data_IF_952211727430
#
_entry.id   IF_952211727430
#
_cell.length_a   1.000
_cell.length_b   1.000
_cell.length_c   1.000
_cell.angle_alpha   90.00
_cell.angle_beta   90.00
_cell.angle_gamma   90.00
#
_symmetry.space_group_name_H-M   'P 1'
#
loop_
_entity.id
_entity.type
_entity.pdbx_description
1 polymer ?
#
# COMPACT_ATOMS: atom_id res chain seq x y z
N UNK A 1 8.96 -45.27 21.90
CA UNK A 1 8.50 -45.13 20.96
C UNK A 1 7.53 -45.26 19.42
N UNK A 2 7.26 -45.92 18.91
CA UNK A 2 6.95 -46.74 17.87
C UNK A 2 6.49 -45.57 17.15
N UNK A 3 7.41 -45.00 15.48
CA UNK A 3 7.59 -44.66 14.90
C UNK A 3 6.97 -45.03 13.89
N UNK A 4 5.53 -44.63 13.86
CA UNK A 4 4.88 -44.66 12.54
C UNK A 4 5.21 -43.76 11.12
N UNK A 5 5.44 -44.12 9.40
CA UNK A 5 5.49 -43.46 8.32
C UNK A 5 3.93 -43.66 8.01
N UNK A 6 3.93 -42.66 6.90
CA UNK A 6 2.84 -42.84 5.64
C UNK A 6 2.04 -43.95 5.49
N UNK A 7 3.42 -44.97 5.29
CA UNK A 7 3.68 -46.40 4.68
C UNK A 7 2.57 -46.90 5.87
N UNK A 8 2.91 -47.09 7.50
CA UNK A 8 2.61 -47.35 8.23
C UNK A 8 0.90 -46.89 8.29
N UNK A 9 0.30 -46.01 8.74
CA UNK A 9 -0.75 -45.44 8.62
C UNK A 9 -1.49 -46.50 7.35
N UNK A 10 -1.10 -46.08 6.32
CA UNK A 10 -2.07 -46.87 5.37
C UNK A 10 -2.02 -48.22 5.49
N UNK A 11 -0.77 -49.02 5.77
CA UNK A 11 -1.22 -50.31 6.69
C UNK A 11 -2.09 -50.84 7.78
N UNK A 12 -2.07 -49.52 8.54
CA UNK A 12 -3.53 -49.51 9.72
C UNK A 12 -4.56 -49.67 8.96
N UNK A 13 -4.99 -48.47 8.05
CA UNK A 13 -6.09 -47.97 7.79
C UNK A 13 -6.39 -49.18 7.15
N UNK A 14 -5.75 -49.72 5.63
CA UNK A 14 -5.76 -51.32 5.30
C UNK A 14 -6.48 -52.69 6.19
N UNK A 15 -5.95 -52.60 7.17
CA UNK A 15 -5.85 -53.58 7.86
C UNK A 15 -7.61 -53.32 8.89
N UNK A 16 -8.15 -52.07 8.56
CA UNK A 16 -9.93 -51.75 8.89
C UNK A 16 -10.68 -52.07 7.71
N UNK A 17 -10.07 -52.62 6.47
CA UNK A 17 -11.26 -52.43 5.13
C UNK A 17 -11.82 -50.88 4.69
N UNK A 18 -10.97 -50.58 5.31
CA UNK A 18 -11.13 -48.76 4.70
C UNK A 18 -11.21 -48.67 3.08
N UNK A 19 -12.40 -47.64 2.74
CA UNK A 19 -12.60 -47.89 1.23
C UNK A 19 -11.77 -47.68 0.02
N UNK A 20 -11.67 -47.52 -0.91
CA UNK A 20 -11.08 -47.29 -2.40
C UNK A 20 -10.54 -46.02 -1.77
N UNK A 21 -9.58 -46.02 -2.34
CA UNK A 21 -8.64 -44.64 -2.78
C UNK A 21 -9.12 -43.57 -3.56
N UNK A 22 -10.44 -43.66 -4.52
CA UNK A 22 -11.01 -43.31 -5.55
C UNK A 22 -12.17 -42.23 -4.72
N UNK A 23 -12.67 -42.89 -3.81
CA UNK A 23 -13.96 -42.53 -2.97
C UNK A 23 -13.53 -41.41 -1.83
N UNK A 24 -12.48 -40.97 -1.72
CA UNK A 24 -11.89 -40.27 -0.51
C UNK A 24 -12.03 -38.72 -0.97
N UNK A 25 -13.01 -38.02 -0.16
CA UNK A 25 -13.08 -36.73 -0.58
C UNK A 25 -11.35 -35.96 -0.43
N UNK A 26 -11.14 -35.16 -1.36
CA UNK A 26 -9.54 -34.25 -1.41
C UNK A 26 -9.61 -33.31 -0.72
N UNK A 27 -10.94 -32.54 -0.10
CA UNK A 27 -10.80 -31.13 0.17
C UNK A 27 -12.34 -31.31 1.06
N UNK A 28 -12.38 -30.20 2.04
CA UNK A 28 -13.69 -30.22 2.96
C UNK A 28 -14.66 -29.43 2.29
N UNK A 29 -14.46 -28.97 0.75
CA UNK A 29 -15.87 -29.04 -0.15
C UNK A 29 -16.21 -29.94 -0.72
N UNK A 30 -15.76 -30.71 -1.00
CA UNK A 30 -15.72 -32.02 -1.64
C UNK A 30 -16.79 -33.06 -0.55
N UNK A 31 -16.07 -33.13 0.37
CA UNK A 31 -16.86 -33.77 1.83
C UNK A 31 -18.29 -32.94 2.40
N UNK A 32 -18.50 -31.72 2.68
CA UNK A 32 -19.56 -31.23 2.61
C UNK A 32 -20.67 -31.56 1.65
N UNK A 33 -20.02 -31.72 0.04
CA UNK A 33 -20.91 -32.24 -0.92
C UNK A 33 -20.87 -33.93 -0.39
N UNK A 34 -20.87 -34.54 0.09
CA UNK A 34 -21.22 -35.96 0.09
C UNK A 34 -22.02 -36.30 1.55
N UNK A 35 -21.95 -35.55 2.43
CA UNK A 35 -22.26 -35.42 3.68
C UNK A 35 -22.81 -34.06 4.31
N UNK A 36 -23.48 -33.23 3.54
CA UNK A 36 -23.65 -31.84 4.32
C UNK A 36 -24.33 -30.97 5.55
N UNK A 37 -25.00 -32.42 6.01
CA UNK A 37 -25.19 -32.07 7.55
C UNK A 37 -24.66 -32.33 9.21
N UNK A 38 -23.26 -33.86 8.88
CA UNK A 38 -22.79 -34.13 9.60
C UNK A 38 -21.40 -33.69 10.08
N UNK A 39 -20.87 -32.28 10.20
CA UNK A 39 -20.11 -31.75 10.48
C UNK A 39 -20.44 -30.65 11.52
N UNK A 40 -19.78 -31.06 12.85
CA UNK A 40 -20.08 -30.60 14.17
C UNK A 40 -18.46 -29.90 14.57
N UNK A 41 -17.75 -30.59 14.41
CA UNK A 41 -16.48 -30.28 15.22
C UNK A 41 -15.17 -30.90 14.26
N UNK A 42 -13.91 -30.55 14.18
CA UNK A 42 -13.02 -30.38 13.24
C UNK A 42 -11.78 -29.97 14.21
N UNK A 43 -10.88 -31.19 14.52
CA UNK A 43 -9.36 -31.30 15.01
C UNK A 43 -8.51 -31.42 14.35
N UNK A 44 -7.64 -30.63 14.59
CA UNK A 44 -6.30 -30.88 14.10
C UNK A 44 -4.94 -31.52 14.90
N UNK A 45 -3.79 -32.54 14.32
CA UNK A 45 -2.84 -32.91 15.10
C UNK A 45 -2.00 -33.04 14.65
N UNK A 46 -0.81 -33.20 15.21
CA UNK A 46 0.75 -33.52 13.91
C UNK A 46 1.36 -34.99 14.52
N UNK A 47 1.60 -35.51 13.16
CA UNK A 47 1.91 -36.96 13.21
C UNK A 47 3.17 -36.83 12.21
N UNK A 48 4.22 -37.61 13.03
CA UNK A 48 5.22 -37.56 11.65
C UNK A 48 5.35 -35.93 10.92
N UNK A 49 6.06 -35.05 11.30
CA UNK A 49 5.81 -33.82 11.17
C UNK A 49 4.89 -33.51 9.67
N UNK A 50 3.71 -34.06 9.85
CA UNK A 50 2.02 -34.50 9.09
C UNK A 50 1.07 -33.77 9.91
N UNK A 51 0.62 -32.77 9.58
CA UNK A 51 -0.69 -32.56 9.75
C UNK A 51 -1.91 -33.16 9.54
N UNK A 52 -2.84 -33.71 10.40
CA UNK A 52 -4.05 -34.09 10.25
C UNK A 52 -5.37 -33.77 10.70
N UNK A 53 -6.16 -33.68 10.04
CA UNK A 53 -7.84 -33.19 10.68
C UNK A 53 -8.69 -34.16 10.22
N UNK A 54 -9.44 -34.17 11.64
CA UNK A 54 -9.79 -35.06 11.90
C UNK A 54 -11.88 -34.37 11.94
N UNK A 55 -12.61 -34.84 11.08
CA UNK A 55 -14.05 -34.75 11.23
C UNK A 55 -15.11 -35.72 11.96
N UNK A 56 -15.14 -35.05 13.00
CA UNK A 56 -16.69 -35.78 13.42
C UNK A 56 -17.88 -35.54 12.47
N UNK A 57 -18.58 -36.95 11.88
CA UNK A 57 -19.72 -36.91 11.42
C UNK A 57 -20.97 -36.58 12.21
N UNK A 58 -20.88 -36.13 13.56
CA UNK A 58 -22.00 -35.51 14.59
C UNK A 58 -23.18 -36.49 15.10
N UNK A 59 -22.21 -37.80 14.75
CA UNK A 59 -23.40 -38.62 15.35
C UNK A 59 -22.74 -38.89 17.10
N UNK A 60 -21.85 -38.52 17.21
CA UNK A 60 -21.56 -39.01 19.20
C UNK A 60 -21.43 -37.20 20.06
N UNK A 61 -22.44 -37.75 20.64
CA UNK A 61 -22.96 -36.63 22.02
C UNK A 61 -21.47 -35.80 22.99
N UNK A 62 -20.42 -36.30 22.63
CA UNK A 62 -19.45 -36.30 22.78
C UNK A 62 -18.01 -36.41 22.13
N UNK A 63 -17.60 -35.80 21.51
CA UNK A 63 -16.58 -34.42 21.99
C UNK A 63 -15.05 -34.65 21.66
N UNK A 64 -14.88 -33.78 22.03
CA UNK A 64 -12.99 -33.52 21.51
C UNK A 64 -12.40 -34.62 22.31
N UNK A 65 -12.55 -34.95 23.51
CA UNK A 65 -12.06 -35.85 24.61
C UNK A 65 -12.02 -37.05 24.04
N UNK A 66 -13.00 -38.04 23.44
CA UNK A 66 -13.81 -39.12 22.78
C UNK A 66 -12.60 -39.23 21.73
N UNK A 67 -12.56 -38.48 20.98
CA UNK A 67 -11.40 -38.58 19.38
C UNK A 67 -10.51 -38.43 19.63
N UNK A 68 -10.22 -37.51 20.75
CA UNK A 68 -8.26 -37.24 21.00
C UNK A 68 -8.20 -38.47 22.02
N UNK A 69 -9.35 -39.47 22.74
CA UNK A 69 -8.86 -40.77 23.32
C UNK A 69 -8.73 -42.02 22.19
N UNK A 70 -9.18 -42.12 21.40
CA UNK A 70 -9.73 -42.78 20.25
C UNK A 70 -8.56 -42.74 19.15
N UNK A 71 -7.91 -41.57 19.04
CA UNK A 71 -6.48 -41.32 18.27
C UNK A 71 -5.35 -41.77 19.45
N UNK A 72 -5.44 -41.21 20.61
CA UNK A 72 -4.15 -41.78 21.04
C UNK A 72 -4.27 -43.40 21.54
N UNK A 73 -5.17 -43.82 21.29
CA UNK A 73 -5.63 -45.27 21.45
C UNK A 73 -5.12 -46.41 19.73
N UNK A 74 -5.33 -45.38 18.69
CA UNK A 74 -4.66 -45.52 17.51
C UNK A 74 -3.31 -45.32 17.06
N UNK A 75 -2.70 -44.07 17.55
CA UNK A 75 -2.00 -43.48 16.92
C UNK A 75 -0.87 -43.26 18.44
N UNK A 76 -0.86 -43.27 19.67
CA UNK A 76 -0.16 -43.17 20.86
C UNK A 76 -0.21 -41.41 21.04
N UNK A 77 0.89 -40.99 21.83
CA UNK A 77 0.08 -39.48 21.95
C UNK A 77 0.46 -38.60 20.45
N UNK A 78 -0.66 -38.15 20.80
CA UNK A 78 -0.55 -36.86 19.77
C UNK A 78 -1.31 -35.15 20.03
N UNK A 79 -0.49 -34.46 19.97
CA UNK A 79 -0.87 -33.02 20.14
C UNK A 79 -1.91 -32.65 19.26
N UNK A 80 -3.12 -32.67 19.86
CA UNK A 80 -4.82 -32.40 18.68
C UNK A 80 -4.91 -31.13 19.74
N UNK A 81 -5.46 -29.96 18.53
CA UNK A 81 -6.47 -29.14 18.86
C UNK A 81 -7.83 -28.77 18.12
N UNK A 82 -8.98 -28.05 18.83
CA UNK A 82 -9.66 -27.78 17.19
C UNK A 82 -9.50 -26.81 16.38
N UNK A 83 -9.77 -27.03 14.83
CA UNK A 83 -9.45 -26.22 13.66
C UNK A 83 -10.81 -25.94 13.45
N UNK A 84 -10.71 -24.40 13.38
CA UNK A 84 -11.70 -23.83 12.55
C UNK A 84 -12.35 -24.08 11.49
N UNK A 85 -10.85 -23.62 10.81
CA UNK A 85 -11.50 -23.92 9.15
C UNK A 85 -10.28 -24.25 8.06
N UNK A 86 -10.23 -25.78 8.47
CA UNK A 86 -9.00 -26.57 7.65
C UNK A 86 -9.43 -26.03 5.80
N UNK A 87 -8.13 -25.92 5.53
CA UNK A 87 -8.19 -25.87 3.45
C UNK A 87 -8.62 -26.99 3.10
N UNK A 88 -8.36 -26.36 1.67
CA UNK A 88 -8.84 -27.42 0.29
C UNK A 88 -7.45 -28.47 0.07
N UNK A 89 -6.47 -28.21 0.55
CA UNK A 89 -5.17 -29.06 0.61
C UNK A 89 -5.16 -30.12 1.06
N UNK A 90 -6.53 -30.87 1.64
CA UNK A 90 -6.78 -31.98 2.38
C UNK A 90 -7.21 -33.55 1.56
N UNK A 91 -5.80 -34.37 2.11
CA UNK A 91 -5.99 -35.93 1.57
C UNK A 91 -6.95 -36.68 2.93
N UNK A 92 -7.52 -37.54 2.84
CA UNK A 92 -8.50 -38.09 4.10
C UNK A 92 -8.95 -39.07 3.30
N UNK A 93 -9.15 -40.02 4.68
CA UNK A 93 -9.72 -41.14 5.25
C UNK A 93 -10.52 -41.49 5.75
N UNK A 94 -11.55 -42.67 5.68
CA UNK A 94 -12.67 -43.28 6.43
C UNK A 94 -12.33 -44.13 6.86
N UNK A 95 -12.84 -43.98 8.63
CA UNK A 95 -12.47 -45.05 9.12
C UNK A 95 -13.56 -45.42 10.16
N UNK A 96 -14.29 -46.34 9.77
CA UNK A 96 -15.59 -46.92 10.50
C UNK A 96 -14.62 -47.59 11.92
N UNK A 97 -15.35 -46.60 12.98
CA UNK A 97 -14.99 -47.15 14.46
C UNK A 97 -16.23 -47.62 15.38
N UNK A 98 -16.04 -48.20 15.99
CA UNK A 98 -17.93 -48.47 17.15
C UNK A 98 -19.09 -48.06 16.15
N UNK A 99 -19.06 -48.48 14.79
CA UNK A 99 -20.48 -47.81 14.21
C UNK A 99 -20.51 -46.88 13.88
N UNK A 100 -19.17 -45.52 13.85
CA UNK A 100 -19.69 -44.23 13.78
C UNK A 100 -18.19 -44.28 12.50
N UNK A 101 -18.56 -43.37 11.71
CA UNK A 101 -17.36 -43.05 10.49
C UNK A 101 -16.44 -41.84 11.46
N UNK A 102 -15.39 -42.21 11.23
CA UNK A 102 -14.13 -40.91 11.49
C UNK A 102 -13.71 -40.57 10.14
N UNK A 103 -13.24 -39.49 9.87
CA UNK A 103 -12.68 -38.87 8.56
C UNK A 103 -11.39 -38.31 9.24
N UNK A 104 -10.35 -39.34 8.51
CA UNK A 104 -8.92 -38.90 8.63
C UNK A 104 -8.84 -37.90 7.52
N UNK A 105 -8.09 -36.66 7.59
CA UNK A 105 -7.17 -36.17 6.35
C UNK A 105 -5.75 -35.43 6.57
N UNK A 106 -5.01 -35.89 5.48
CA UNK A 106 -3.22 -35.20 5.63
C UNK A 106 -3.27 -33.93 4.85
N UNK A 107 -3.51 -33.09 5.87
CA UNK A 107 -3.01 -31.68 5.26
C UNK A 107 -1.48 -31.84 4.52
N UNK A 108 -1.69 -31.85 2.95
CA UNK A 108 -0.26 -31.05 2.23
C UNK A 108 -0.03 -30.13 2.42
N UNK A 109 1.53 -29.75 2.99
CA UNK A 109 1.56 -28.48 3.22
C UNK A 109 1.60 -27.68 2.26
N UNK A 110 0.92 -26.61 2.01
CA UNK A 110 1.24 -25.71 0.73
C UNK A 110 1.97 -24.67 1.07
N UNK A 111 3.66 -25.09 1.28
CA UNK A 111 4.27 -23.59 1.46
C UNK A 111 4.58 -22.87 0.48
N UNK A 112 4.55 -21.46 1.22
CA UNK A 112 4.40 -20.41 -0.15
C UNK A 112 5.14 -19.56 1.00
N UNK A 113 5.54 -18.39 0.62
CA UNK A 113 6.23 -17.27 1.07
C UNK A 113 5.42 -16.37 1.67
N UNK A 114 5.69 -16.21 3.09
CA UNK A 114 5.14 -15.28 4.02
C UNK A 114 4.25 -14.00 3.21
N UNK A 115 5.42 -12.93 2.38
CA UNK A 115 5.24 -11.91 1.83
C UNK A 115 3.95 -12.06 0.68
N UNK A 116 3.83 -13.62 -0.28
CA UNK A 116 2.73 -14.09 -1.14
C UNK A 116 1.83 -14.26 0.14
N UNK A 117 1.52 -15.30 0.83
CA UNK A 117 -0.07 -15.33 1.93
C UNK A 117 -0.61 -13.91 2.33
N UNK A 118 0.23 -13.20 2.89
CA UNK A 118 -0.06 -11.76 2.93
C UNK A 118 -1.09 -10.96 2.25
N UNK A 119 -0.50 -11.08 0.83
CA UNK A 119 -0.94 -10.38 -0.07
C UNK A 119 -2.39 -11.35 -0.29
N UNK A 120 -2.31 -12.84 -0.35
CA UNK A 120 -3.87 -12.79 -0.64
C UNK A 120 -4.82 -12.42 0.24
N UNK A 121 -4.13 -12.11 2.21
CA UNK A 121 -5.25 -12.18 2.80
C UNK A 121 -5.54 -10.73 3.35
N UNK A 122 -4.22 -9.59 2.74
CA UNK A 122 -4.52 -8.01 2.98
C UNK A 122 -4.68 -7.03 1.39
N UNK A 123 -5.77 -7.57 0.77
CA UNK A 123 -6.09 -7.07 -0.92
C UNK A 123 -5.42 -5.65 -0.81
N UNK A 124 -5.84 -4.76 0.39
CA UNK A 124 -5.52 -3.38 -0.03
C UNK A 124 -4.46 -2.82 0.64
N UNK A 125 -3.32 -3.68 0.49
CA UNK A 125 -2.21 -3.87 0.97
C UNK A 125 -1.37 -3.95 -0.28
N UNK A 126 0.02 -3.07 -0.93
CA UNK A 126 0.65 -3.88 -1.80
C UNK A 126 1.65 -3.91 -1.52
N UNK A 127 1.72 -5.84 -2.14
CA UNK A 127 3.35 -6.14 -1.68
C UNK A 127 4.72 -5.73 -1.27
N UNK A 128 4.72 -4.61 -1.93
CA UNK A 128 6.06 -3.50 -1.72
C UNK A 128 5.70 -3.16 -0.06
N UNK A 129 4.46 -2.56 0.28
CA UNK A 129 3.92 -2.39 1.78
C UNK A 129 4.48 -3.61 3.11
N UNK A 130 3.56 -4.68 2.31
CA UNK A 130 3.92 -5.80 3.56
C UNK A 130 5.02 -6.35 3.49
N UNK A 131 5.93 -6.56 2.86
CA UNK A 131 7.55 -6.43 2.49
C UNK A 131 8.28 -6.02 3.73
N UNK A 132 7.95 -4.21 3.25
CA UNK A 132 8.47 -3.18 4.46
C UNK A 132 7.74 -3.86 5.78
N UNK A 133 6.42 -3.64 6.29
CA UNK A 133 5.84 -4.65 7.34
C UNK A 133 6.44 -5.69 7.67
N UNK A 134 7.02 -6.59 7.34
CA UNK A 134 7.37 -7.99 7.55
C UNK A 134 9.17 -7.17 8.33
N UNK A 135 9.64 -6.92 7.31
CA UNK A 135 11.21 -6.35 7.60
C UNK A 135 11.34 -5.29 9.21
N UNK A 136 9.75 -4.98 9.39
CA UNK A 136 9.70 -4.18 10.52
C UNK A 136 8.92 -5.12 11.67
N UNK A 137 9.10 -6.14 11.58
CA UNK A 137 8.55 -7.03 12.85
C UNK A 137 7.00 -6.86 12.88
N UNK A 138 6.38 -6.30 11.93
CA UNK A 138 4.57 -6.10 12.24
C UNK A 138 3.99 -7.58 11.55
N UNK A 139 4.69 -8.72 11.50
CA UNK A 139 3.90 -9.82 10.72
C UNK A 139 4.38 -10.83 11.57
N UNK A 140 3.46 -11.77 12.28
CA UNK A 140 3.43 -12.59 12.87
C UNK A 140 3.06 -14.02 12.49
N UNK A 141 3.40 -15.14 13.13
CA UNK A 141 3.04 -16.84 12.61
C UNK A 141 2.80 -17.52 13.79
N UNK A 142 2.22 -17.66 13.78
CA UNK A 142 1.47 -18.57 15.18
C UNK A 142 1.90 -17.70 16.40
N UNK A 143 1.98 -16.07 16.32
CA UNK A 143 2.10 -15.64 17.50
C UNK A 143 3.52 -15.38 17.40
N UNK A 144 4.92 -15.65 16.90
CA UNK A 144 5.73 -15.42 16.29
C UNK A 144 6.02 -14.37 15.58
N UNK A 145 6.76 -13.30 15.85
CA UNK A 145 7.56 -12.51 14.92
C UNK A 145 8.33 -12.56 13.90
N UNK A 146 8.04 -12.76 12.55
CA UNK A 146 8.89 -13.04 11.81
C UNK A 146 9.18 -11.46 10.77
N UNK A 147 10.42 -11.81 10.30
CA UNK A 147 10.88 -10.09 9.74
C UNK A 147 11.76 -10.66 8.34
N UNK A 148 11.38 -11.85 8.07
CA UNK A 148 12.10 -12.69 6.63
C UNK A 148 11.01 -12.82 5.88
N UNK A 149 11.22 -12.22 4.94
CA UNK A 149 10.52 -11.53 3.98
C UNK A 149 9.77 -13.21 3.39
N UNK A 150 10.82 -13.99 3.05
CA UNK A 150 10.46 -15.06 1.95
C UNK A 150 10.77 -16.38 3.03
N UNK A 151 10.18 -16.36 4.37
CA UNK A 151 9.75 -17.08 5.24
C UNK A 151 8.73 -18.17 4.76
N UNK A 152 8.98 -19.52 4.74
CA UNK A 152 7.71 -19.92 4.28
C UNK A 152 7.06 -20.44 4.99
N UNK A 153 5.51 -20.45 5.07
CA UNK A 153 4.58 -20.48 5.47
C UNK A 153 3.59 -21.39 5.08
N UNK A 154 2.68 -21.99 5.91
CA UNK A 154 1.93 -23.06 5.78
C UNK A 154 0.65 -22.11 5.76
N UNK A 155 -0.31 -21.82 4.74
CA UNK A 155 -1.46 -20.77 4.71
C UNK A 155 -2.26 -21.99 4.93
N UNK A 156 -2.18 -22.74 5.24
CA UNK A 156 -3.47 -24.16 5.83
C UNK A 156 -3.29 -23.83 7.63
N UNK A 157 -2.12 -23.95 7.42
CA UNK A 157 -2.47 -24.50 9.01
C UNK A 157 -1.51 -23.05 10.31
N UNK A 158 -0.79 -22.15 9.53
CA UNK A 158 -0.23 -21.02 10.01
C UNK A 158 -0.96 -19.98 10.26
N UNK A 159 -1.39 -19.39 11.63
CA UNK A 159 -1.72 -17.92 11.93
C UNK A 159 -1.20 -17.18 11.70
N UNK A 160 -1.57 -16.77 10.01
CA UNK A 160 -0.53 -15.14 9.86
C UNK A 160 -1.19 -14.10 10.24
N UNK A 161 -0.52 -13.02 11.10
CA UNK A 161 -1.21 -11.61 10.88
C UNK A 161 -0.35 -10.91 10.66
N UNK A 162 -0.81 -9.74 10.78
CA UNK A 162 -0.30 -8.39 10.25
C UNK A 162 -0.50 -7.56 11.08
N UNK A 163 -0.24 -6.91 12.01
CA UNK A 163 -0.02 -5.88 12.86
C UNK A 163 -0.81 -4.45 12.34
N UNK A 164 -1.74 -3.66 12.75
CA UNK A 164 -2.34 -2.50 12.52
C UNK A 164 -1.43 -1.08 12.83
N UNK A 165 -1.11 -0.71 11.47
CA UNK A 165 -0.08 0.50 11.88
C UNK A 165 -1.30 1.19 12.17
N UNK A 166 -1.15 1.89 13.51
CA UNK A 166 -1.63 3.78 14.10
C UNK A 166 -0.68 4.12 13.40
N UNK A 167 -2.12 5.58 13.30
CA UNK A 167 -0.83 6.72 12.57
C UNK A 167 -1.30 7.70 13.64
N UNK A 168 -0.35 8.02 14.15
CA UNK A 168 -0.42 8.75 15.20
C UNK A 168 0.34 9.90 15.04
N UNK A 169 0.02 10.46 14.16
CA UNK A 169 0.15 11.84 13.30
C UNK A 169 -0.30 12.99 13.93
N UNK A 170 0.48 13.65 14.57
CA UNK A 170 -0.15 15.11 14.96
C UNK A 170 -0.75 15.65 13.82
N UNK A 171 -2.22 16.12 14.01
CA UNK A 171 -2.87 17.15 13.31
C UNK A 171 -2.26 18.21 12.91
N UNK A 172 -2.21 18.37 11.82
CA UNK A 172 -2.16 20.32 10.88
C UNK A 172 -3.41 20.38 10.14
N UNK A 173 -3.54 21.74 11.23
CA UNK A 173 -4.62 22.52 10.48
C UNK A 173 -3.92 23.07 8.75
N UNK A 174 -4.78 23.13 7.85
CA UNK A 174 -4.32 23.82 6.67
C UNK A 174 -4.77 25.25 6.09
N UNK A 175 -4.63 26.00 5.57
CA UNK A 175 -5.19 26.92 4.63
C UNK A 175 -5.67 26.81 3.90
N UNK A 176 -7.05 26.72 4.01
CA UNK A 176 -8.01 26.45 3.19
C UNK A 176 -8.62 27.63 1.89
N UNK A 177 -7.97 27.88 0.56
CA UNK A 177 -7.91 29.00 -0.23
C UNK A 177 -9.60 29.20 -0.77
N UNK A 178 -10.11 27.97 -1.05
CA UNK A 178 -11.85 27.15 -1.51
C UNK A 178 -12.22 26.18 -1.36
N UNK A 179 -13.25 25.69 -1.06
CA UNK A 179 -14.06 24.55 -0.78
C UNK A 179 -15.12 24.79 -0.91
N UNK A 180 -15.70 23.65 -1.75
CA UNK A 180 -16.91 23.35 -2.26
C UNK A 180 -17.61 21.84 -2.05
N UNK A 181 -18.71 21.42 -2.15
CA UNK A 181 -19.25 19.87 -1.99
C UNK A 181 -18.23 19.05 -3.58
N UNK A 182 -17.32 19.58 -4.08
CA UNK A 182 -16.55 18.94 -5.35
C UNK A 182 -15.34 18.64 -5.10
N UNK A 183 -14.22 19.75 -4.56
CA UNK A 183 -13.37 20.34 -4.41
C UNK A 183 -12.76 20.81 -3.30
N UNK A 184 -11.72 20.93 -2.69
CA UNK A 184 -11.23 21.46 -2.04
C UNK A 184 -9.57 21.87 -2.25
N UNK A 185 -9.24 23.55 -1.95
CA UNK A 185 -8.00 23.78 -2.16
C UNK A 185 -7.22 24.31 -1.39
N UNK A 186 -5.87 24.07 -0.97
CA UNK A 186 -5.35 24.67 0.43
C UNK A 186 -3.90 25.11 -0.22
N UNK A 187 -3.45 26.06 0.83
CA UNK A 187 -2.06 26.34 1.42
C UNK A 187 -1.56 25.74 1.57
N UNK A 188 -0.54 24.46 0.59
CA UNK A 188 0.27 23.08 1.45
C UNK A 188 1.46 24.22 2.08
N UNK A 189 1.80 24.11 3.20
CA UNK A 189 3.18 24.96 3.75
C UNK A 189 4.43 23.30 2.95
N UNK A 190 5.58 24.24 3.69
CA UNK A 190 6.82 23.29 3.18
C UNK A 190 6.65 22.41 4.45
N UNK A 191 7.46 21.44 4.07
CA UNK A 191 7.46 20.31 4.96
C UNK A 191 6.75 19.28 4.73
N UNK A 192 5.38 19.69 4.57
CA UNK A 192 4.14 18.17 4.80
C UNK A 192 4.48 17.88 3.42
N UNK A 193 4.23 16.36 3.26
CA UNK A 193 3.96 15.62 2.18
C UNK A 193 2.42 15.52 1.83
N UNK A 194 2.29 15.58 0.48
CA UNK A 194 0.81 15.38 -0.17
C UNK A 194 0.33 14.19 0.05
N UNK A 195 0.81 13.34 0.55
CA UNK A 195 0.77 11.82 0.68
C UNK A 195 1.48 10.83 0.82
N UNK A 196 1.08 9.74 1.88
CA UNK A 196 2.30 8.87 2.74
C UNK A 196 2.91 8.15 2.11
N UNK A 197 4.24 8.08 1.64
CA UNK A 197 5.07 6.97 1.56
C UNK A 197 5.03 5.41 1.45
N UNK A 198 3.89 5.01 2.28
CA UNK A 198 4.06 3.53 2.69
C UNK A 198 2.91 3.67 3.55
N UNK A 199 2.55 2.33 3.97
CA UNK A 199 2.16 2.02 5.15
C UNK A 199 2.73 2.11 6.59
N UNK A 200 4.17 2.58 6.54
CA UNK A 200 4.55 2.70 7.83
C UNK A 200 4.64 4.26 8.44
N UNK A 201 4.31 5.06 7.48
CA UNK A 201 4.41 6.86 7.56
C UNK A 201 3.55 7.44 8.33
N UNK A 202 4.05 7.56 9.64
CA UNK A 202 3.63 8.04 10.56
C UNK A 202 3.29 9.53 10.35
N UNK A 203 3.48 10.42 9.60
CA UNK A 203 3.35 11.92 8.89
C UNK A 203 1.71 12.29 8.62
N UNK A 204 1.72 13.46 9.11
CA UNK A 204 0.69 13.70 8.58
C UNK A 204 0.98 14.69 7.39
N UNK A 205 -0.34 14.19 6.35
CA UNK A 205 0.08 13.95 5.15
C UNK A 205 -1.80 15.24 4.17
N UNK A 206 -1.11 15.74 3.50
CA UNK A 206 -2.26 16.82 2.40
C UNK A 206 -3.34 15.59 3.04
N UNK A 207 -3.28 14.58 2.18
CA UNK A 207 -4.52 12.82 1.95
C UNK A 207 -4.99 12.83 3.22
N UNK A 208 -4.64 13.22 4.41
CA UNK A 208 -5.22 13.36 6.00
C UNK A 208 -5.97 14.33 5.63
N UNK A 209 -5.52 15.51 5.78
CA UNK A 209 -6.53 16.84 6.08
C UNK A 209 -7.80 16.40 5.23
N UNK A 210 -7.29 16.25 3.73
CA UNK A 210 -8.51 16.08 2.99
C UNK A 210 -9.50 15.24 3.75
N UNK A 211 -8.85 14.19 4.02
CA UNK A 211 -9.98 12.71 4.30
C UNK A 211 -10.70 13.42 5.46
N UNK A 212 -10.33 14.20 6.50
CA UNK A 212 -10.39 14.93 7.41
C UNK A 212 -12.32 15.54 7.23
N UNK A 213 -11.85 16.46 6.25
CA UNK A 213 -12.72 17.35 5.17
C UNK A 213 -13.61 16.86 4.46
N UNK A 214 -13.86 15.80 4.24
CA UNK A 214 -14.91 15.26 3.70
C UNK A 214 -14.55 14.55 2.64
N UNK A 215 -13.43 14.77 2.16
CA UNK A 215 -12.93 13.99 0.57
C UNK A 215 -13.18 12.43 0.64
N UNK A 216 -14.14 12.14 -0.41
CA UNK A 216 -14.38 10.53 -0.51
C UNK A 216 -13.91 9.82 -1.18
N UNK A 217 -13.53 10.40 -2.41
CA UNK A 217 -12.42 9.84 -3.53
C UNK A 217 -11.41 9.04 -2.71
N UNK A 218 -11.33 7.94 -3.12
CA UNK A 218 -9.87 7.09 -2.61
C UNK A 218 -10.24 7.25 -0.54
N UNK A 219 -11.26 7.52 -0.57
CA UNK A 219 -10.94 7.38 1.22
C UNK A 219 -10.52 5.80 2.06
N UNK A 220 -10.10 6.17 2.71
CA UNK A 220 -9.39 4.49 3.76
C UNK A 220 -7.83 4.41 3.48
N UNK A 221 -7.08 5.21 1.82
CA UNK A 221 -5.86 4.83 1.40
C UNK A 221 -5.48 6.37 1.70
N UNK A 222 -3.88 6.33 1.21
CA UNK A 222 -2.82 7.08 1.34
C UNK A 222 -2.87 8.26 0.47
N UNK A 223 -4.05 8.49 -0.14
CA UNK A 223 -4.46 9.17 -1.41
C UNK A 223 -6.06 9.54 -1.34
N UNK A 224 -6.61 9.79 -0.53
CA UNK A 224 -7.22 10.79 -0.43
C UNK A 224 -7.86 11.62 -0.41
N UNK A 225 -8.66 12.09 -1.57
CA UNK A 225 -9.00 13.68 -2.18
C UNK A 225 -7.52 13.76 -3.10
N UNK A 226 -6.58 13.20 -3.56
CA UNK A 226 -5.05 13.32 -4.02
C UNK A 226 -5.28 13.39 -5.70
N UNK A 227 -5.35 14.11 -6.45
CA UNK A 227 -5.51 14.38 -7.65
C UNK A 227 -3.99 14.90 -8.51
N UNK A 228 -3.44 15.68 -7.96
CA UNK A 228 -2.16 15.84 -8.25
C UNK A 228 -1.15 16.07 -6.87
N UNK A 229 0.50 16.44 -7.06
CA UNK A 229 0.68 16.35 -6.04
C UNK A 229 2.17 17.61 -5.98
N UNK A 230 2.57 17.81 -4.59
CA UNK A 230 3.97 19.02 -4.45
C UNK A 230 4.90 17.84 -3.64
N UNK A 231 5.72 18.05 -4.01
CA UNK A 231 6.74 18.05 -3.26
C UNK A 231 7.39 18.15 -1.52
N UNK A 232 7.69 17.41 -0.86
CA UNK A 232 7.29 17.41 0.68
C UNK A 232 7.72 19.26 1.04
N UNK A 233 8.90 19.95 0.07
CA UNK A 233 9.85 21.00 0.67
C UNK A 233 8.80 22.15 -0.13
N UNK A 234 8.06 21.84 -1.44
CA UNK A 234 7.81 22.42 -2.06
C UNK A 234 6.02 23.19 -1.21
N UNK A 235 5.69 23.98 -0.79
CA UNK A 235 4.68 25.23 -0.74
C UNK A 235 3.70 25.35 -1.87
N UNK A 236 2.58 25.65 -1.53
CA UNK A 236 1.32 26.76 -2.24
C UNK A 236 0.56 25.60 -3.03
N UNK A 237 -0.34 26.24 -3.81
CA UNK A 237 -1.22 25.27 -4.10
C UNK A 237 -1.51 24.17 -4.32
N UNK A 238 -2.50 23.30 -3.57
CA UNK A 238 -3.06 21.90 -3.97
C UNK A 238 -4.44 21.94 -3.71
N UNK A 239 -4.57 21.38 -5.22
CA UNK A 239 -6.26 21.02 -4.89
C UNK A 239 -6.93 19.42 -4.89
N UNK A 240 -7.86 19.37 -3.26
CA UNK A 240 -8.21 17.97 -3.67
C UNK A 240 -9.68 17.71 -4.19
N UNK A 241 -9.63 16.54 -4.55
CA UNK A 241 -11.31 16.09 -5.10
C UNK A 241 -12.10 15.26 -3.64
N UNK A 242 -13.72 15.70 -3.79
CA UNK A 242 -14.22 15.30 -2.56
C UNK A 242 -15.22 13.90 -2.88
N UNK A 243 -15.01 14.23 -4.52
CA UNK A 243 -16.20 12.41 -4.65
C UNK A 243 -15.12 12.49 -6.09
N UNK A 244 -15.55 11.04 -6.79
CA UNK A 244 -14.78 10.18 -7.95
C UNK A 244 -15.57 11.47 -9.11
N UNK A 245 -16.44 11.63 -9.45
CA UNK A 245 -16.78 12.92 -10.22
C UNK A 245 -16.28 13.80 -10.51
N UNK A 246 -15.41 14.33 -9.47
CA UNK A 246 -14.79 15.72 -9.38
C UNK A 246 -13.15 14.83 -9.78
N UNK A 247 -12.89 14.34 -9.14
CA UNK A 247 -11.52 13.41 -9.30
C UNK A 247 -11.36 12.83 -10.54
N UNK A 248 -12.47 12.23 -11.36
CA UNK A 248 -12.08 12.39 -12.58
C UNK A 248 -12.04 13.64 -13.46
N UNK A 249 -12.70 14.59 -13.67
CA UNK A 249 -12.50 15.69 -14.39
C UNK A 249 -11.50 16.26 -13.68
N UNK A 250 -10.90 16.66 -12.49
CA UNK A 250 -9.27 17.23 -12.32
C UNK A 250 -8.65 16.11 -13.36
N UNK A 251 -8.32 14.94 -12.83
CA UNK A 251 -7.48 14.35 -13.45
C UNK A 251 -7.52 13.84 -14.89
N UNK A 252 -8.49 14.16 -15.38
CA UNK A 252 -8.12 14.13 -17.21
C UNK A 252 -8.07 15.96 -17.35
N UNK A 253 -8.07 16.55 -16.44
CA UNK A 253 -7.22 18.03 -16.91
C UNK A 253 -6.05 18.32 -16.80
N UNK A 254 -5.34 17.68 -15.71
CA UNK A 254 -4.05 17.03 -15.70
C UNK A 254 -3.09 16.60 -16.43
N UNK A 255 -3.91 15.45 -16.80
CA UNK A 255 -3.50 14.26 -18.21
C UNK A 255 -3.22 14.83 -19.43
N UNK A 256 -4.44 15.90 -19.29
CA UNK A 256 -4.54 16.80 -20.82
C UNK A 256 -3.76 17.68 -20.88
N UNK A 257 -3.05 18.14 -19.93
CA UNK A 257 -2.63 19.40 -19.74
C UNK A 257 -3.11 20.67 -20.07
N UNK A 258 -4.60 20.95 -19.39
CA UNK A 258 -5.28 22.40 -19.49
C UNK A 258 -5.05 22.70 -18.70
N UNK A 259 -4.75 22.19 -17.61
CA UNK A 259 -4.31 23.23 -16.27
C UNK A 259 -3.16 23.91 -16.44
N UNK A 260 -3.29 25.67 -16.07
CA UNK A 260 -2.19 26.16 -15.68
C UNK A 260 -1.40 26.74 -14.65
N UNK A 261 -0.23 26.30 -14.57
CA UNK A 261 0.38 26.30 -12.97
C UNK A 261 1.85 27.15 -12.99
N UNK A 262 1.67 28.25 -12.34
CA UNK A 262 2.40 29.00 -11.89
C UNK A 262 3.47 28.61 -10.80
N UNK A 263 4.44 28.81 -11.27
CA UNK A 263 5.50 28.49 -9.50
C UNK A 263 6.43 29.80 -9.47
N UNK A 264 6.69 30.46 -8.30
CA UNK A 264 7.79 31.24 -8.22
C UNK A 264 9.14 30.87 -7.76
N UNK A 265 10.45 30.56 -7.91
CA UNK A 265 11.25 29.95 -7.20
C UNK A 265 12.44 31.20 -6.90
N UNK A 266 13.43 31.16 -6.00
CA UNK A 266 14.77 31.65 -6.23
C UNK A 266 15.73 30.68 -6.58
N UNK A 267 16.69 30.64 -7.69
CA UNK A 267 17.53 29.92 -8.04
C UNK A 267 19.10 30.96 -7.79
N UNK A 268 20.40 29.50 -7.85
CA UNK A 268 21.68 30.36 -7.80
C UNK A 268 21.59 31.04 -9.25
N UNK A 269 22.53 32.47 -9.06
CA UNK A 269 22.81 32.65 -10.77
C UNK A 269 22.24 33.20 -11.30
N UNK A 270 22.30 34.00 -12.54
CA UNK A 270 21.23 34.63 -13.11
C UNK A 270 21.15 33.89 -14.60
N UNK A 271 19.77 33.34 -15.03
CA UNK A 271 19.50 32.44 -15.65
C UNK A 271 19.90 33.86 -16.83
N UNK A 272 20.20 32.93 -17.76
CA UNK A 272 20.37 33.97 -19.25
C UNK A 272 20.30 32.67 -20.73
N UNK A 273 19.43 33.26 -21.44
CA UNK A 273 18.53 34.21 -21.58
C UNK A 273 17.40 34.54 -20.49
N UNK A 274 16.74 35.81 -19.92
CA UNK A 274 16.16 35.87 -18.79
C UNK A 274 14.81 35.04 -19.24
N UNK A 275 14.70 34.82 -20.28
CA UNK A 275 13.26 33.70 -21.06
C UNK A 275 13.57 32.68 -21.66
N UNK A 276 12.84 31.59 -21.60
CA UNK A 276 13.33 30.16 -22.29
C UNK A 276 12.07 28.93 -21.81
N UNK A 277 12.20 28.45 -22.72
CA UNK A 277 11.56 26.86 -22.34
C UNK A 277 12.56 25.55 -22.21
N UNK A 278 12.63 24.98 -21.43
CA UNK A 278 13.78 23.90 -21.08
C UNK A 278 12.47 22.47 -21.63
N UNK A 279 13.17 22.05 -22.61
CA UNK A 279 12.26 20.50 -23.20
C UNK A 279 13.70 19.78 -23.08
N UNK A 280 13.65 18.53 -22.09
CA UNK A 280 14.45 18.15 -21.61
C UNK A 280 13.82 16.62 -20.86
N UNK A 281 13.68 15.66 -21.31
CA UNK A 281 13.12 14.51 -20.49
C UNK A 281 13.54 13.82 -19.15
N UNK A 282 13.39 13.55 -18.33
CA UNK A 282 13.18 13.30 -16.87
C UNK A 282 13.09 11.86 -16.84
N UNK A 283 14.38 10.87 -16.43
CA UNK A 283 13.97 9.54 -15.81
C UNK A 283 14.69 9.91 -14.70
N UNK A 284 14.11 8.50 -14.20
CA UNK A 284 14.67 8.01 -12.43
C UNK A 284 16.30 7.94 -12.13
N UNK A 285 16.96 8.49 -11.48
CA UNK A 285 18.50 8.50 -11.50
C UNK A 285 18.30 6.75 -11.03
N UNK A 286 19.20 5.93 -11.90
CA UNK A 286 19.43 4.53 -11.51
C UNK A 286 20.18 4.17 -9.97
N UNK A 287 21.27 5.35 -10.13
CA UNK A 287 22.66 4.84 -9.42
C UNK A 287 21.53 5.19 -7.68
N UNK A 288 20.99 6.61 -7.69
CA UNK A 288 20.34 7.11 -6.81
C UNK A 288 18.46 7.28 -6.69
N UNK A 289 18.15 5.95 -6.48
CA UNK A 289 16.61 6.20 -7.06
C UNK A 289 15.75 6.70 -6.16
N UNK A 290 16.29 7.66 -5.27
CA UNK A 290 15.39 8.83 -4.64
C UNK A 290 15.37 9.80 -5.65
N UNK A 291 16.10 10.04 -6.58
CA UNK A 291 16.44 11.39 -7.22
C UNK A 291 15.74 11.14 -9.14
N UNK A 292 15.98 12.03 -9.69
CA UNK A 292 15.65 12.49 -10.90
C UNK A 292 16.82 13.03 -11.97
N UNK A 293 17.09 12.76 -12.83
CA UNK A 293 18.06 13.32 -14.04
C UNK A 293 17.47 13.87 -15.14
N UNK A 294 17.95 14.74 -16.11
CA UNK A 294 17.85 15.00 -17.82
C UNK A 294 18.24 13.38 -18.45
N UNK A 295 17.33 12.64 -19.27
CA UNK A 295 18.21 11.56 -19.60
C UNK A 295 17.27 11.50 -21.08
N UNK A 296 17.56 10.91 -22.21
CA UNK A 296 17.40 10.73 -23.39
C UNK A 296 16.04 9.83 -23.40
N UNK A 297 16.03 8.56 -22.53
CA UNK A 297 15.19 7.29 -22.30
C UNK A 297 14.05 7.80 -21.19
N UNK A 298 14.04 9.26 -20.75
CA UNK A 298 13.30 9.63 -19.78
C UNK A 298 11.77 9.93 -20.50
N UNK A 299 10.65 10.25 -19.76
CA UNK A 299 9.39 10.84 -20.01
C UNK A 299 9.61 12.62 -20.60
N UNK A 300 9.15 12.84 -21.32
CA UNK A 300 9.13 14.55 -22.32
C UNK A 300 8.57 15.16 -20.88
N UNK A 301 9.47 16.26 -20.79
CA UNK A 301 9.32 16.97 -19.63
C UNK A 301 9.69 18.48 -20.07
N UNK A 302 8.55 19.59 -20.23
CA UNK A 302 8.55 20.52 -20.14
C UNK A 302 8.41 22.03 -19.59
N UNK A 303 9.09 22.91 -19.45
CA UNK A 303 9.34 24.19 -18.48
C UNK A 303 9.49 25.60 -19.22
N UNK A 304 8.60 26.22 -18.91
CA UNK A 304 8.79 27.69 -19.00
C UNK A 304 9.21 28.09 -17.71
N UNK A 305 10.34 28.97 -18.27
CA UNK A 305 10.97 29.90 -16.79
C UNK A 305 11.16 31.32 -17.65
N UNK A 306 10.54 32.58 -16.93
CA UNK A 306 11.14 33.91 -16.93
C UNK A 306 11.92 34.75 -15.40
N UNK A 307 13.36 35.13 -15.50
CA UNK A 307 13.26 35.68 -14.55
C UNK A 307 12.75 37.01 -14.46
N UNK A 308 12.54 37.00 -12.90
CA UNK A 308 11.24 38.37 -12.54
C UNK A 308 12.56 39.64 -12.17
N UNK A 309 13.71 39.18 -11.43
CA UNK A 309 14.15 39.70 -10.45
C UNK A 309 15.95 39.26 -10.34
N UNK A 310 16.83 40.17 -10.44
CA UNK A 310 17.90 39.44 -9.90
C UNK A 310 18.83 40.12 -8.71
N UNK A 311 19.42 39.51 -7.96
CA UNK A 311 20.37 40.41 -6.93
C UNK A 311 21.55 39.68 -6.07
N UNK A 312 22.48 39.65 -5.77
CA UNK A 312 23.32 39.12 -5.05
C UNK A 312 23.60 37.74 -5.68
N UNK A 313 23.85 37.36 -6.92
CA UNK A 313 24.35 36.22 -7.89
C UNK A 313 23.24 35.25 -7.53
N UNK A 314 21.97 36.01 -7.15
CA UNK A 314 20.68 35.04 -7.24
C UNK A 314 19.38 35.78 -7.98
N UNK A 315 18.31 34.87 -8.50
CA UNK A 315 17.19 35.75 -9.32
C UNK A 315 15.84 34.84 -8.81
N UNK A 316 14.96 35.43 -8.56
CA UNK A 316 13.36 35.28 -8.40
C UNK A 316 12.94 34.98 -9.87
N UNK A 317 12.37 33.97 -10.29
CA UNK A 317 12.21 33.29 -11.28
C UNK A 317 10.58 32.49 -11.65
N UNK A 318 10.08 33.01 -12.34
CA UNK A 318 8.44 32.44 -12.80
C UNK A 318 8.86 31.03 -13.79
N UNK A 319 7.95 30.28 -13.29
CA UNK A 319 7.75 28.70 -13.86
C UNK A 319 6.34 28.20 -13.97
N UNK A 320 6.72 28.26 -15.67
CA UNK A 320 5.58 27.32 -15.42
C UNK A 320 5.53 25.58 -16.32
N UNK A 321 5.05 24.90 -15.90
CA UNK A 321 5.45 23.61 -15.94
C UNK A 321 4.67 23.28 -17.02
N UNK A 322 4.28 22.80 -18.26
CA UNK A 322 3.50 22.28 -19.03
C UNK A 322 3.18 20.86 -18.88
N UNK A 323 4.30 19.52 -17.75
CA UNK A 323 4.43 19.02 -17.76
C UNK A 323 4.37 18.58 -16.08
N UNK A 324 4.20 17.25 -15.45
CA UNK A 324 4.44 17.58 -14.10
C UNK A 324 4.85 16.14 -13.63
N UNK A 325 6.36 16.19 -14.04
CA UNK A 325 6.97 14.93 -13.70
C UNK A 325 7.72 15.05 -11.99
N UNK A 326 8.05 14.08 -11.25
CA UNK A 326 8.86 14.14 -9.99
C UNK A 326 9.76 14.97 -10.11
N UNK A 327 10.07 15.58 -9.18
CA UNK A 327 11.29 16.72 -9.35
C UNK A 327 11.42 17.33 -10.50
N UNK A 328 10.49 17.73 -10.94
CA UNK A 328 10.57 18.37 -12.77
C UNK A 328 11.58 19.54 -12.73
N UNK A 329 10.53 21.20 -11.76
CA UNK A 329 11.59 22.05 -12.03
C UNK A 329 12.72 22.10 -10.97
N UNK A 330 13.04 21.41 -9.69
CA UNK A 330 14.38 20.89 -9.80
C UNK A 330 15.16 20.60 -10.57
N UNK A 331 14.96 19.63 -11.32
CA UNK A 331 15.84 18.86 -11.64
C UNK A 331 16.58 20.01 -12.83
N UNK A 332 15.10 20.08 -13.85
CA UNK A 332 15.69 21.43 -15.23
C UNK A 332 16.23 22.64 -14.89
N UNK A 333 15.99 23.11 -13.86
CA UNK A 333 16.85 24.37 -12.79
C UNK A 333 18.41 24.03 -12.96
N UNK A 334 18.62 22.79 -12.24
CA UNK A 334 19.96 22.08 -11.92
C UNK A 334 20.54 21.69 -13.43
N UNK A 335 19.84 21.20 -13.97
CA UNK A 335 20.48 20.70 -15.33
C UNK A 335 20.97 22.08 -16.27
N UNK A 336 20.42 23.29 -15.95
CA UNK A 336 21.17 24.86 -16.71
C UNK A 336 21.69 25.26 -16.08
N UNK A 337 21.85 24.91 -14.61
CA UNK A 337 23.44 25.44 -13.74
C UNK A 337 22.52 26.21 -12.89
N UNK A 338 21.69 26.55 -12.59
CA UNK A 338 20.57 27.44 -12.14
C UNK A 338 20.12 27.15 -11.16
N UNK A 339 20.12 25.73 -10.07
CA UNK A 339 19.23 25.17 -9.00
C UNK A 339 18.86 25.58 -7.73
N UNK A 340 17.75 25.79 -7.53
CA UNK A 340 16.71 26.15 -7.01
C UNK A 340 17.47 26.16 -5.18
N UNK A 341 17.70 27.47 -4.99
CA UNK A 341 18.32 27.56 -3.38
C UNK A 341 17.46 26.94 -2.05
N UNK A 342 18.49 26.52 -1.89
CA UNK A 342 18.04 25.61 -0.60
C UNK A 342 17.22 24.05 -0.85
N UNK A 343 17.81 23.63 -2.09
CA UNK A 343 17.44 22.64 -2.96
C UNK A 343 18.63 21.58 -2.30
N UNK A 344 18.11 20.47 -1.01
CA UNK A 344 19.46 19.58 -0.36
C UNK A 344 20.04 18.83 -1.59
N UNK A 345 19.16 18.11 -2.30
CA UNK A 345 19.35 17.31 -3.39
C UNK A 345 19.99 17.56 -4.36
N UNK A 346 19.47 18.84 -5.31
CA UNK A 346 19.93 19.11 -6.59
C UNK A 346 20.67 20.08 -6.62
N UNK A 347 21.01 21.15 -5.44
CA UNK A 347 21.69 21.71 -5.38
C UNK A 347 23.18 21.84 -4.84
N UNK A 348 24.12 21.94 -5.80
CA UNK A 348 25.85 20.82 -4.60
C UNK A 348 26.10 22.35 -4.53
N UNK A 349 25.43 23.62 -4.22
CA UNK A 349 26.00 25.12 -3.47
C UNK A 349 25.19 25.04 -2.23
N UNK A 350 24.33 23.75 -1.70
CA UNK A 350 23.74 24.38 -0.83
C UNK A 350 24.32 24.78 0.42
N UNK A 351 23.75 25.12 1.01
CA UNK A 351 23.43 26.01 2.62
C UNK A 351 22.90 25.47 3.67
N UNK A 352 23.62 25.59 5.00
CA UNK A 352 22.09 24.95 5.92
C UNK A 352 21.80 26.35 6.27
N UNK A 353 22.14 27.65 5.75
CA UNK A 353 21.61 28.79 6.51
C UNK A 353 20.41 29.21 5.36
N UNK A 354 20.29 28.47 4.13
CA UNK A 354 18.95 28.74 3.73
C UNK A 354 17.87 27.95 4.42
N UNK A 355 16.60 28.72 5.21
CA UNK A 355 15.74 28.16 6.12
C UNK A 355 14.38 26.97 5.24
N UNK A 356 14.64 27.46 3.48
CA UNK A 356 14.19 26.20 2.97
C UNK A 356 14.55 26.25 1.70
N UNK A 357 13.73 25.24 1.27
CA UNK A 357 13.56 25.17 -0.59
C UNK A 357 12.76 26.33 -0.99
N UNK A 358 13.69 27.50 -1.75
CA UNK A 358 12.61 28.03 -2.82
C UNK A 358 12.17 28.04 -3.62
N UNK A 359 11.14 27.07 -3.53
CA UNK A 359 9.94 26.89 -4.80
C UNK A 359 8.40 26.76 -3.71
N UNK A 360 7.55 27.70 -4.70
CA UNK A 360 6.45 27.39 -4.46
C UNK A 360 5.60 27.92 -5.56
N UNK A 361 4.28 27.10 -5.37
CA UNK A 361 3.32 26.65 -6.58
C UNK A 361 2.49 27.96 -6.26
N UNK A 362 2.69 29.41 -6.87
CA UNK A 362 2.06 30.84 -6.82
C UNK A 362 0.37 30.46 -7.11
N UNK A 363 0.11 29.57 -8.11
CA UNK A 363 -1.10 29.36 -8.66
C UNK A 363 -1.13 28.27 -9.71
N UNK A 364 -2.63 27.58 -9.56
CA UNK A 364 -3.31 26.49 -10.45
C UNK A 364 -4.41 27.45 -11.24
N UNK A 365 -4.85 27.70 -12.14
CA UNK A 365 -5.71 27.91 -12.82
C UNK A 365 -6.42 26.19 -13.97
N UNK A 366 -7.86 26.19 -13.23
CA UNK A 366 -8.12 24.82 -13.62
C UNK A 366 -9.81 24.91 -13.33
N UNK A 367 -10.35 24.26 -14.43
CA UNK A 367 -12.30 24.33 -13.95
C UNK A 367 -12.77 22.81 -13.05
N UNK A 368 -13.05 23.58 -12.23
CA UNK A 368 -14.09 22.77 -11.43
C UNK A 368 -15.38 21.96 -12.02
N UNK A 369 -15.75 21.33 -11.26
CA UNK A 369 -17.19 20.74 -11.94
C UNK A 369 -17.92 21.44 -11.06
N UNK A 370 -19.20 21.50 -12.15
CA UNK A 370 -20.76 21.86 -11.76
C UNK A 370 -21.18 21.78 -10.17
N UNK A 371 -21.56 22.98 -9.60
CA UNK A 371 -21.76 23.15 -7.50
C UNK A 371 -23.22 23.56 -7.65
N UNK A 372 -23.75 23.63 -6.72
CA UNK A 372 -25.00 23.89 -5.66
C UNK A 372 -25.02 25.47 -6.37
N UNK A 373 -24.39 26.00 -6.54
CA UNK A 373 -24.56 27.63 -6.81
C UNK A 373 -24.01 27.74 -8.47
N UNK A 374 -23.33 26.57 -9.21
CA UNK A 374 -22.91 27.12 -9.94
C UNK A 374 -23.26 25.83 -11.13
N UNK A 375 -24.11 25.78 -12.19
CA UNK A 375 -24.55 24.81 -12.80
C UNK A 375 -23.53 24.39 -14.00
N UNK A 376 -22.65 25.15 -14.17
CA UNK A 376 -21.97 24.85 -15.21
C UNK A 376 -20.55 24.38 -14.78
N UNK A 377 -19.72 24.07 -15.30
CA UNK A 377 -18.03 23.75 -14.69
C UNK A 377 -17.92 25.17 -15.41
N UNK A 378 -16.85 25.93 -13.81
CA UNK A 378 -16.33 26.94 -14.00
C UNK A 378 -14.68 26.71 -14.45
N UNK A 379 -14.06 27.35 -14.74
CA UNK A 379 -12.78 27.79 -14.78
C UNK A 379 -12.25 28.59 -13.49
N UNK A 380 -11.31 28.50 -13.02
CA UNK A 380 -11.28 29.24 -11.47
C UNK A 380 -9.49 29.65 -11.65
N UNK A 381 -8.73 30.63 -11.12
CA UNK A 381 -7.53 30.61 -10.92
C UNK A 381 -7.64 30.44 -9.52
N UNK A 382 -7.09 29.73 -8.37
CA UNK A 382 -6.78 29.76 -7.49
C UNK A 382 -5.22 30.15 -7.45
N UNK A 383 -5.09 31.14 -6.38
CA UNK A 383 -3.80 31.73 -5.56
C UNK A 383 -3.19 31.15 -4.34
N UNK A 384 -2.27 31.40 -3.67
CA UNK A 384 -1.77 31.54 -2.45
C UNK A 384 -0.27 32.45 -2.38
N UNK A 385 -0.45 33.41 -1.59
CA UNK A 385 0.75 34.12 -1.25
C UNK A 385 1.68 33.69 -0.54
N UNK A 386 2.59 34.66 -1.70
CA UNK A 386 3.91 33.85 -1.43
C UNK A 386 4.79 34.41 0.23
N UNK A 387 5.30 33.19 0.37
CA UNK A 387 5.94 33.59 1.60
C UNK A 387 6.51 34.53 2.11
N UNK A 388 6.71 35.30 2.99
CA UNK A 388 7.55 36.30 3.76
C UNK A 388 9.09 35.98 3.44
N UNK A 389 9.40 35.54 3.61
CA UNK A 389 11.09 35.08 3.48
C UNK A 389 11.26 34.55 1.69
N UNK A 390 10.14 34.71 0.35
CA UNK A 390 10.83 34.92 -0.62
C UNK A 390 10.95 36.45 -1.04
N UNK A 391 12.59 36.52 -0.56
CA UNK A 391 13.37 38.05 -0.56
C UNK A 391 14.86 37.87 -1.24
N UNK A 392 15.30 38.29 -2.22
CA UNK A 392 17.06 38.17 -2.85
C UNK A 392 17.83 38.93 -2.06
#
# INVERSE_FOLDING_TARGET
MAKFNSGDILKILRKFNIANEDNVPRNIEELKKVQPDQFSEIFSFKFNNNKFFVINDGTAEDDEQYILELLKKLFGDLEGKLAENPNDDLFGFVLPFEGKDIYLFQVVPSKIRLDVALVKKYDNLSRSSIQKMVKNGLAKVNGRIITKVKELVDESIDLIELAEVQKDAKHIDLESIYEDENVIVVNKPKGILTHSKGVLNNEFTVADFFELHGCNFAKGTNRAGIVHRLDRETSGVIIGAKNDTAAKKLQKQFSERTTKKEYIAIVEGVPNPNKAIIDLPIARNNSLPSTFIVNVKGKTAQTKYEVLESKNNRSLVKLNPKTGRTHQLRVHLAYIKHPIVGDRVYNDRYSEKDSRMFLHAKSLEISIPPNNTNTTSQRMVFESPLPNNFIL
#
